data_IF_680718491459
#
_entry.id   IF_680718491459
#
_cell.length_a   1.000
_cell.length_b   1.000
_cell.length_c   1.000
_cell.angle_alpha   90.00
_cell.angle_beta   90.00
_cell.angle_gamma   90.00
#
_symmetry.space_group_name_H-M   'P 1'
#
loop_
_entity.id
_entity.type
_entity.pdbx_description
1 polymer ?
#
# COMPACT_ATOMS: atom_id res chain seq x y z
N UNK A 1 -6.39 2.69 -28.54
CA UNK A 1 -5.98 3.12 -27.70
C UNK A 1 -5.72 2.26 -26.19
N UNK A 2 -7.08 1.62 -26.09
CA UNK A 2 -7.54 0.14 -25.28
C UNK A 2 -6.51 -1.10 -25.55
N UNK A 3 -5.88 -0.91 -26.79
CA UNK A 3 -5.32 -2.91 -27.17
C UNK A 3 -4.03 -2.25 -26.36
N UNK A 4 -3.05 -1.21 -26.48
CA UNK A 4 -2.18 -0.90 -25.50
C UNK A 4 -2.34 -0.76 -24.01
N UNK A 5 -3.13 -0.15 -23.69
CA UNK A 5 -3.95 -1.28 -22.24
C UNK A 5 -3.71 -1.69 -21.11
N UNK A 6 -4.49 -3.31 -22.41
CA UNK A 6 -4.71 -4.00 -22.59
C UNK A 6 -3.33 -5.52 -22.06
N UNK A 7 -2.79 -4.93 -23.13
CA UNK A 7 -0.81 -5.53 -23.27
C UNK A 7 -0.05 -5.04 -22.19
N UNK A 8 -0.53 -3.78 -21.36
CA UNK A 8 0.06 -3.27 -20.28
C UNK A 8 -0.05 -4.12 -19.30
N UNK A 9 -1.56 -4.09 -19.06
CA UNK A 9 -2.10 -5.08 -18.05
C UNK A 9 -2.21 -5.93 -18.14
N UNK A 10 -1.79 -6.86 -18.77
CA UNK A 10 -1.91 -8.24 -19.35
C UNK A 10 -0.55 -8.80 -18.26
N UNK A 11 -1.20 -9.86 -16.82
CA UNK A 11 0.25 -10.12 -16.62
C UNK A 11 0.47 -12.00 -17.02
N UNK A 12 2.54 -11.41 -17.13
CA UNK A 12 2.57 -12.66 -17.90
C UNK A 12 2.23 -14.01 -17.11
N UNK A 13 2.00 -15.12 -17.91
CA UNK A 13 2.06 -16.68 -17.61
C UNK A 13 2.92 -17.12 -16.12
N UNK A 14 4.10 -16.80 -16.20
CA UNK A 14 4.78 -16.36 -14.55
C UNK A 14 4.27 -16.17 -13.62
N UNK A 15 3.78 -15.07 -13.79
CA UNK A 15 3.54 -14.13 -12.75
C UNK A 15 2.02 -14.74 -12.73
N UNK A 16 0.99 -15.00 -13.18
CA UNK A 16 -0.03 -15.42 -13.09
C UNK A 16 0.01 -17.06 -12.44
N UNK A 17 0.87 -17.93 -12.45
CA UNK A 17 1.06 -19.54 -12.20
C UNK A 17 1.69 -18.90 -10.43
N UNK A 18 2.71 -17.85 -10.23
CA UNK A 18 3.01 -17.91 -8.73
C UNK A 18 2.04 -17.13 -8.24
N UNK A 19 1.28 -16.14 -8.46
CA UNK A 19 -0.05 -16.12 -7.91
C UNK A 19 -0.86 -16.53 -8.23
N UNK A 20 -1.17 -17.81 -9.10
CA UNK A 20 -1.81 -19.04 -8.73
C UNK A 20 -1.72 -19.90 -8.05
N UNK A 21 -0.35 -20.19 -7.22
CA UNK A 21 0.23 -20.96 -6.40
C UNK A 21 -0.16 -20.67 -4.93
N UNK A 22 -0.40 -19.24 -4.80
CA UNK A 22 -0.66 -18.92 -3.50
C UNK A 22 -1.87 -19.21 -2.65
N UNK A 23 -1.54 -20.15 -1.79
CA UNK A 23 -2.58 -20.43 -0.98
C UNK A 23 -3.28 -19.72 -0.20
N UNK A 24 -4.27 -18.92 -1.07
CA UNK A 24 -5.44 -17.75 -0.56
C UNK A 24 -6.24 -18.54 0.73
N UNK A 25 -5.70 -18.61 1.72
CA UNK A 25 -6.83 -19.05 2.95
C UNK A 25 -8.38 -18.09 2.83
N UNK A 26 -9.60 -18.33 2.92
CA UNK A 26 -10.54 -17.55 3.61
C UNK A 26 -10.07 -16.80 4.51
N UNK A 27 -10.17 -15.50 4.35
CA UNK A 27 -9.89 -14.30 5.12
C UNK A 27 -10.78 -14.55 6.36
N UNK A 28 -10.20 -14.26 7.86
CA UNK A 28 -11.43 -14.59 9.01
C UNK A 28 -12.06 -13.20 8.64
N UNK A 29 -13.28 -13.43 9.24
CA UNK A 29 -13.89 -12.71 9.96
C UNK A 29 -13.55 -12.16 11.02
N UNK A 30 -13.17 -10.64 11.07
CA UNK A 30 -12.23 -9.60 12.24
C UNK A 30 -12.61 -10.45 13.09
N UNK A 31 -11.11 -10.02 13.68
CA UNK A 31 -10.16 -8.75 13.67
C UNK A 31 -8.71 -9.68 13.14
N UNK A 32 -8.69 -10.29 12.64
CA UNK A 32 -7.32 -10.81 11.82
C UNK A 32 -6.81 -10.10 10.81
N UNK A 33 -5.58 -9.34 11.37
CA UNK A 33 -5.11 -9.03 10.10
C UNK A 33 -4.26 -10.14 8.89
N UNK A 34 -4.71 -9.30 7.40
CA UNK A 34 -4.84 -10.53 6.87
C UNK A 34 -3.43 -10.62 6.17
N UNK A 35 -3.04 -12.33 5.48
CA UNK A 35 -1.55 -12.25 5.18
C UNK A 35 -0.25 -10.76 3.99
N UNK A 36 -1.63 -10.45 3.58
CA UNK A 36 -0.95 -8.95 2.45
C UNK A 36 -0.87 -8.08 3.38
N UNK A 37 -1.78 -7.56 4.57
CA UNK A 37 -1.27 -6.99 5.81
C UNK A 37 0.02 -7.11 6.02
N UNK A 38 0.02 -7.90 7.15
CA UNK A 38 0.95 -8.40 7.67
C UNK A 38 2.40 -8.41 6.58
N UNK A 39 2.69 -8.89 5.55
CA UNK A 39 3.61 -9.06 4.39
C UNK A 39 4.06 -7.72 3.85
N UNK A 40 3.20 -6.46 3.51
CA UNK A 40 3.46 -5.30 2.93
C UNK A 40 3.96 -4.11 4.35
N UNK A 41 3.52 -4.57 5.05
CA UNK A 41 3.42 -3.40 6.76
C UNK A 41 4.57 -3.77 7.18
N UNK A 42 5.16 -4.87 7.23
CA UNK A 42 6.44 -5.71 7.88
C UNK A 42 7.58 -4.83 7.49
N UNK A 43 8.13 -4.30 9.41
CA UNK A 43 9.37 -2.82 9.12
C UNK A 43 8.51 -2.25 8.58
N UNK A 44 7.40 -1.34 8.15
CA UNK A 44 6.99 0.27 8.68
C UNK A 44 7.83 0.38 10.14
N UNK A 45 8.19 2.04 10.21
CA UNK A 45 8.47 2.06 11.50
C UNK A 45 7.69 3.51 11.67
N UNK A 46 6.68 3.49 12.57
CA UNK A 46 5.99 5.15 13.24
C UNK A 46 6.81 5.74 13.89
N UNK A 47 6.88 6.78 12.90
CA UNK A 47 8.24 7.98 13.86
C UNK A 47 6.66 8.96 14.45
N UNK A 48 6.35 9.46 13.91
CA UNK A 48 4.67 10.59 14.55
C UNK A 48 4.05 10.34 14.48
N UNK A 49 2.58 10.51 15.34
CA UNK A 49 1.22 10.04 15.38
C UNK A 49 0.69 11.90 16.03
N UNK A 50 -0.24 11.66 14.96
CA UNK A 50 -1.04 12.97 15.43
C UNK A 50 -2.97 12.88 15.13
N UNK A 51 -3.52 13.76 15.31
CA UNK A 51 -5.17 13.50 14.73
C UNK A 51 -5.11 13.90 13.35
N UNK A 52 -5.44 13.31 12.40
CA UNK A 52 -5.09 13.21 11.17
C UNK A 52 -3.75 13.06 10.23
N UNK A 53 -2.93 12.73 10.90
CA UNK A 53 -1.48 12.78 10.47
C UNK A 53 -0.49 11.74 10.75
N UNK A 54 -0.75 10.89 10.04
CA UNK A 54 0.92 9.41 10.15
C UNK A 54 2.16 10.33 10.01
N UNK A 55 3.27 9.80 10.68
CA UNK A 55 4.81 9.51 9.80
C UNK A 55 4.90 8.45 9.96
N UNK A 56 6.07 7.84 9.21
CA UNK A 56 6.31 6.79 8.88
C UNK A 56 7.43 6.61 7.85
N UNK A 57 8.49 5.97 8.19
CA UNK A 57 9.74 5.44 7.46
C UNK A 57 9.29 3.79 7.48
N UNK A 58 9.83 3.48 6.01
CA UNK A 58 9.99 1.99 5.20
C UNK A 58 10.99 1.95 4.63
N UNK A 59 11.87 1.12 4.88
CA UNK A 59 13.19 0.47 4.33
C UNK A 59 12.53 -0.50 2.94
N UNK A 60 12.57 0.05 1.59
CA UNK A 60 12.17 -0.93 0.82
C UNK A 60 12.80 -2.36 0.74
N UNK A 61 11.79 -2.98 1.00
CA UNK A 61 12.47 -4.73 0.91
C UNK A 61 12.38 -5.28 -0.31
N UNK A 62 13.43 -6.45 -0.45
CA UNK A 62 13.15 -7.01 -1.76
C UNK A 62 11.53 -7.52 -1.86
N UNK A 63 11.03 -8.42 -1.09
CA UNK A 63 9.84 -8.71 -1.43
C UNK A 63 8.70 -7.67 -2.23
N UNK A 64 8.98 -6.78 -1.65
CA UNK A 64 7.92 -5.19 -2.73
C UNK A 64 8.48 -4.82 -3.58
N UNK A 65 9.55 -5.09 -4.14
CA UNK A 65 10.91 -4.55 -5.43
C UNK A 65 10.10 -4.94 -6.91
N UNK A 66 9.79 -4.64 -7.70
CA UNK A 66 9.74 -4.62 -9.04
C UNK A 66 11.13 -5.48 -10.01
N UNK A 67 11.47 -5.89 -10.90
CA UNK A 67 11.98 -6.30 -11.53
C UNK A 67 13.02 -5.34 -11.77
N UNK A 68 13.19 -4.22 -11.71
CA UNK A 68 13.43 -2.69 -11.99
C UNK A 68 14.67 -2.54 -10.55
N UNK A 69 14.35 -3.53 -9.53
CA UNK A 69 14.72 -2.95 -8.00
C UNK A 69 14.05 -1.54 -7.23
N UNK A 70 13.09 -1.16 -7.78
CA UNK A 70 12.47 0.06 -7.30
C UNK A 70 11.34 -0.94 -6.73
N UNK A 71 10.76 -0.09 -5.43
CA UNK A 71 9.42 -0.28 -5.10
C UNK A 71 7.92 -0.10 -5.99
N UNK A 72 7.64 -1.41 -5.91
CA UNK A 72 6.63 -1.52 -7.04
C UNK A 72 5.32 0.05 -6.82
N UNK A 73 4.55 0.14 -7.82
CA UNK A 73 3.46 0.94 -7.86
C UNK A 73 2.42 0.09 -6.90
N UNK A 74 2.15 -1.19 -7.11
CA UNK A 74 1.45 -1.76 -5.90
C UNK A 74 1.42 -1.57 -4.76
N UNK A 75 3.14 -1.83 -4.24
CA UNK A 75 3.23 -2.08 -2.47
C UNK A 75 3.28 -0.48 -2.08
N UNK A 76 3.49 0.38 -3.47
CA UNK A 76 3.66 1.88 -2.56
C UNK A 76 2.28 2.33 -2.49
N UNK A 77 0.82 1.96 -3.17
CA UNK A 77 -0.28 2.11 -2.97
C UNK A 77 -0.87 1.41 -1.89
N UNK A 78 -0.22 0.26 -2.15
CA UNK A 78 -0.72 -0.61 -0.35
C UNK A 78 -0.66 0.02 0.69
N UNK A 79 0.99 0.56 0.87
CA UNK A 79 1.60 1.33 1.99
C UNK A 79 0.88 2.35 2.34
N UNK A 80 0.25 2.96 1.14
CA UNK A 80 -0.81 4.74 0.78
C UNK A 80 -1.78 4.48 1.22
N UNK A 81 -2.50 3.05 1.43
CA UNK A 81 -3.79 3.22 1.81
C UNK A 81 -3.84 2.78 3.18
N UNK A 82 -2.93 1.94 3.54
CA UNK A 82 -2.84 1.36 5.61
C UNK A 82 -2.63 2.65 6.29
N UNK A 83 -1.97 3.24 6.01
CA UNK A 83 -1.19 4.96 6.24
C UNK A 83 -2.10 5.95 6.53
N UNK A 84 -2.92 5.99 5.37
CA UNK A 84 -4.13 6.74 4.78
C UNK A 84 -5.55 6.33 6.15
N UNK A 85 -5.85 4.92 6.17
CA UNK A 85 -5.93 4.57 7.04
C UNK A 85 -6.15 5.02 8.76
N UNK A 86 -4.97 4.38 9.12
CA UNK A 86 -3.94 4.39 10.61
C UNK A 86 -4.24 6.28 10.66
N UNK A 87 -4.27 7.55 9.88
CA UNK A 87 -4.31 8.18 9.83
C UNK A 87 -5.89 9.42 10.38
N UNK A 88 -6.35 8.48 9.62
CA UNK A 88 -8.07 8.78 9.85
C UNK A 88 -8.02 8.63 11.34
N UNK A 89 -7.87 7.17 11.33
CA UNK A 89 -8.32 6.40 12.94
C UNK A 89 -7.51 7.73 13.95
N UNK A 90 -6.71 7.89 13.77
CA UNK A 90 -5.68 8.90 14.77
C UNK A 90 -6.56 10.04 15.26
N UNK A 91 -7.33 10.73 14.33
CA UNK A 91 -8.01 11.56 13.86
C UNK A 91 -9.67 11.34 14.67
N UNK A 92 -9.77 10.19 15.16
CA UNK A 92 -10.82 9.58 16.50
C UNK A 92 -12.37 9.35 15.81
N UNK A 93 -12.23 9.17 14.44
CA UNK A 93 -13.25 8.74 13.51
C UNK A 93 -13.23 7.52 13.29
N UNK A 94 -14.36 6.77 13.56
CA UNK A 94 -15.19 5.80 13.41
C UNK A 94 -14.15 4.58 12.05
N UNK A 95 -14.57 3.46 12.03
CA UNK A 95 -13.92 2.93 10.99
C UNK A 95 -14.28 3.13 9.50
N UNK A 96 -13.50 3.61 8.71
CA UNK A 96 -14.03 4.18 7.32
C UNK A 96 -12.68 2.96 6.36
N UNK A 97 -13.35 3.34 5.10
CA UNK A 97 -13.28 2.52 4.22
C UNK A 97 -12.37 3.56 2.78
N UNK A 98 -11.47 3.16 2.53
CA UNK A 98 -10.61 3.79 1.09
C UNK A 98 -11.98 3.90 0.06
N UNK A 99 -12.19 4.93 -1.01
CA UNK A 99 -13.44 4.81 -1.78
C UNK A 99 -12.47 5.13 -2.86
N UNK A 100 -11.60 6.05 -3.31
CA UNK A 100 -10.73 7.07 -4.14
C UNK A 100 -8.99 7.35 -3.23
N UNK A 101 -8.55 6.98 -4.57
CA UNK A 101 -7.27 7.24 -4.12
C UNK A 101 -6.22 7.96 -5.50
N UNK A 102 -5.34 8.55 -4.93
CA UNK A 102 -4.63 9.50 -5.87
C UNK A 102 -2.86 9.84 -5.53
N UNK A 103 -2.01 8.87 -5.92
CA UNK A 103 -0.92 9.05 -5.54
C UNK A 103 -0.07 9.70 -7.04
N UNK A 104 0.61 10.44 -6.48
CA UNK A 104 1.93 11.14 -7.61
C UNK A 104 3.33 10.82 -7.17
N UNK A 105 3.95 9.85 -8.46
CA UNK A 105 5.17 9.41 -8.58
C UNK A 105 6.05 10.56 -8.46
N UNK A 106 7.39 11.14 -7.66
CA UNK A 106 7.90 12.05 -7.61
C UNK A 106 9.34 11.54 -8.05
N UNK A 107 9.58 10.30 -7.31
CA UNK A 107 10.81 9.57 -7.68
C UNK A 107 11.10 8.14 -6.98
N UNK A 108 11.64 7.55 -7.28
CA UNK A 108 12.18 6.24 -7.28
C UNK A 108 12.86 5.94 -6.19
N UNK A 109 12.49 4.71 -5.12
CA UNK A 109 13.01 4.17 -4.36
C UNK A 109 13.64 3.12 -4.42
N UNK A 110 14.98 2.65 -4.40
CA UNK A 110 15.55 1.34 -4.99
C UNK A 110 15.73 0.71 -3.47
N UNK A 111 16.02 -0.63 -3.54
CA UNK A 111 16.33 -1.81 -2.87
C UNK A 111 17.42 -1.27 -2.08
N UNK A 112 16.92 -1.63 -0.41
CA UNK A 112 18.40 -1.21 0.62
C UNK A 112 19.06 -1.97 0.09
N UNK A 113 20.14 -2.23 -0.80
CA UNK A 113 21.27 -3.11 -0.84
C UNK A 113 22.17 -2.17 0.26
N UNK A 114 23.27 -2.65 1.20
CA UNK A 114 23.53 -2.37 2.27
C UNK A 114 25.20 -1.05 2.06
N UNK A 115 24.97 -0.82 0.74
CA UNK A 115 26.18 0.39 -0.21
C UNK A 115 26.31 1.68 0.02
N UNK A 116 24.86 2.25 0.32
CA UNK A 116 24.90 3.39 0.65
C UNK A 116 23.58 4.10 1.15
N UNK A 117 23.82 5.51 1.72
CA UNK A 117 22.75 5.46 2.79
C UNK A 117 21.47 5.17 2.58
N UNK A 118 20.69 5.09 3.83
CA UNK A 118 19.42 4.61 3.71
C UNK A 118 18.63 5.71 2.58
N UNK A 119 18.12 5.33 1.75
CA UNK A 119 16.72 5.89 0.60
C UNK A 119 15.64 5.90 1.30
N UNK A 120 15.51 7.14 2.23
CA UNK A 120 13.61 7.27 2.89
C UNK A 120 12.95 7.96 1.93
N UNK A 121 12.03 6.66 1.36
CA UNK A 121 10.73 6.75 0.99
C UNK A 121 9.85 8.10 1.49
N UNK A 122 10.14 9.22 1.52
CA UNK A 122 8.85 10.21 2.12
C UNK A 122 7.84 9.64 1.41
N UNK A 123 6.64 9.46 2.05
CA UNK A 123 5.68 9.07 1.30
C UNK A 123 4.37 10.80 1.49
N UNK A 124 4.95 11.39 0.68
CA UNK A 124 4.44 12.93 1.45
C UNK A 124 3.54 13.26 0.23
N UNK A 125 2.07 13.44 1.52
CA UNK A 125 0.86 14.61 0.69
C UNK A 125 -0.09 13.44 -0.20
N UNK A 126 -1.37 12.69 0.84
CA UNK A 126 -2.44 12.25 1.25
C UNK A 126 -3.61 13.33 0.74
N UNK A 127 -3.71 13.21 -0.33
CA UNK A 127 -5.39 13.72 -0.30
C UNK A 127 -6.69 12.69 -0.04
N UNK A 128 -7.15 12.39 1.08
CA UNK A 128 -7.82 11.68 0.60
C UNK A 128 -9.55 11.86 0.72
N UNK A 129 -10.12 11.63 -0.33
CA UNK A 129 -11.78 12.55 -0.49
C UNK A 129 -12.40 11.14 0.11
N UNK A 130 -13.04 11.26 1.36
CA UNK A 130 -13.80 9.95 1.81
C UNK A 130 -15.29 10.39 1.88
N UNK A 131 -15.95 9.70 1.21
CA UNK A 131 -17.50 10.17 1.47
C UNK A 131 -17.98 9.15 2.78
N UNK A 132 -18.47 9.87 3.57
CA UNK A 132 -19.64 8.76 4.99
C UNK A 132 -20.85 8.21 3.88
N UNK A 133 -20.54 7.28 4.17
CA UNK A 133 -21.50 6.37 4.23
C UNK A 133 -22.86 6.93 4.98
N UNK A 134 -23.25 7.96 4.92
CA UNK A 134 -24.95 8.45 5.51
C UNK A 134 -25.78 7.20 4.75
N UNK A 135 -26.61 6.81 5.43
CA UNK A 135 -27.81 5.92 4.40
C UNK A 135 -27.25 4.82 4.00
N UNK A 136 -27.31 3.45 5.05
CA UNK A 136 -28.20 2.34 4.50
C UNK A 136 -29.42 1.91 5.33
N UNK A 137 -30.60 2.55 4.74
CA UNK A 137 -31.87 2.43 5.28
C UNK A 137 -31.95 0.68 4.57
N UNK A 138 -32.54 0.05 5.03
CA UNK A 138 -33.09 -1.23 4.06
C UNK A 138 -33.78 -1.07 3.64
#
# INVERSE_FOLDING_TARGET
MEKRVRDFLSLTEESSERVGSLVVLPHPKWPSTSFYEAFSLRGIRVDRIEPGFVCCSFRVPPRLTGADGNLSSGAIASLVDEVGWAAIHADGHDMKVSVDMSIAYMSTSKLDVRTHPPALALINTLTLTHQTSKNRDF
#
